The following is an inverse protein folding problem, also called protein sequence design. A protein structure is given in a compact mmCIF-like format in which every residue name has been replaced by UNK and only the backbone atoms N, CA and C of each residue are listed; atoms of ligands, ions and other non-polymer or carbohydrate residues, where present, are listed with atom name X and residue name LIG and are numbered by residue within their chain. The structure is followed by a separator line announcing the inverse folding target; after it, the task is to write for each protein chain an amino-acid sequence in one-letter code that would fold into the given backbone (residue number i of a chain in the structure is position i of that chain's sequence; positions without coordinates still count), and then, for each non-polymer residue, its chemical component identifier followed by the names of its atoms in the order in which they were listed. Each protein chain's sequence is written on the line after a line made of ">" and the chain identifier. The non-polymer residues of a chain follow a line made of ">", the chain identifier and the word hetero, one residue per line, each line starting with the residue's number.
data_IF_936856794050
#
_entry.id   IF_936856794050
#
_cell.length_a   1.000
_cell.length_b   1.000
_cell.length_c   1.000
_cell.angle_alpha   90.00
_cell.angle_beta   90.00
_cell.angle_gamma   90.00
#
_symmetry.space_group_name_H-M   'P 1'
#
loop_
_entity.id
_entity.type
_entity.pdbx_description
1 polymer ?
#
# COMPACT_ATOMS: atom_id res chain seq x y z
N UNK A 1 -8.66 -15.67 15.57
CA UNK A 1 -9.96 -15.50 14.11
C UNK A 1 -9.81 -14.53 12.92
N UNK A 2 -9.59 -14.67 12.60
CA UNK A 2 -9.30 -13.90 11.01
C UNK A 2 -10.88 -12.96 11.15
N UNK A 3 -11.44 -12.41 11.01
CA UNK A 3 -12.88 -11.98 10.73
C UNK A 3 -12.95 -12.08 9.18
N UNK A 4 -13.93 -12.56 8.73
CA UNK A 4 -14.36 -12.41 7.42
C UNK A 4 -15.33 -11.48 6.98
N UNK A 5 -14.80 -10.79 5.97
CA UNK A 5 -15.08 -9.74 5.19
C UNK A 5 -16.68 -9.40 5.21
N UNK A 6 -17.52 -10.59 4.43
CA UNK A 6 -19.26 -10.82 4.46
C UNK A 6 -19.33 -11.60 5.98
N UNK A 7 -19.14 -11.84 7.10
CA UNK A 7 -19.89 -11.87 8.23
C UNK A 7 -19.76 -10.26 8.58
N UNK A 8 -18.62 -9.67 9.03
CA UNK A 8 -18.19 -8.59 9.77
C UNK A 8 -19.18 -7.48 9.18
N UNK A 9 -19.31 -7.61 7.96
CA UNK A 9 -20.63 -6.60 7.04
C UNK A 9 -21.70 -6.88 7.13
N UNK A 10 -22.45 -8.08 7.20
CA UNK A 10 -23.86 -8.90 7.03
C UNK A 10 -24.12 -8.34 8.68
N UNK A 11 -23.24 -9.11 9.92
CA UNK A 11 -23.71 -8.34 11.07
C UNK A 11 -23.51 -6.70 11.46
N UNK A 12 -22.51 -5.96 10.46
CA UNK A 12 -23.49 -4.59 11.24
C UNK A 12 -24.37 -4.11 10.03
N UNK A 13 -24.71 -4.89 8.79
CA UNK A 13 -26.02 -4.57 8.79
C UNK A 13 -27.40 -5.11 9.13
N UNK A 14 -27.38 -6.07 10.35
CA UNK A 14 -28.06 -6.78 10.90
C UNK A 14 -28.75 -7.77 10.58
N UNK A 15 -27.99 -8.33 9.40
CA UNK A 15 -28.40 -9.81 8.58
C UNK A 15 -27.45 -11.03 8.99
N UNK A 16 -28.17 -11.76 9.48
CA UNK A 16 -27.39 -13.27 9.62
C UNK A 16 -27.02 -13.99 8.55
N UNK A 17 -25.78 -14.50 8.56
CA UNK A 17 -25.28 -15.26 7.17
C UNK A 17 -25.66 -16.60 6.75
N UNK A 18 -26.57 -17.10 7.89
CA UNK A 18 -27.25 -18.53 7.52
C UNK A 18 -28.21 -18.27 7.41
N UNK A 19 -28.97 -17.08 6.75
CA UNK A 19 -30.44 -16.57 5.73
C UNK A 19 -29.78 -16.44 4.44
N UNK A 20 -29.25 -17.59 3.56
CA UNK A 20 -28.52 -17.26 2.17
C UNK A 20 -29.52 -16.62 1.12
N UNK A 21 -30.73 -16.10 1.64
CA UNK A 21 -31.65 -15.31 0.31
C UNK A 21 -31.01 -13.69 0.33
N UNK A 22 -30.04 -13.29 1.00
CA UNK A 22 -29.41 -11.63 1.03
C UNK A 22 -27.89 -11.99 0.74
N UNK A 23 -27.41 -12.81 1.27
CA UNK A 23 -25.99 -12.93 1.03
C UNK A 23 -25.53 -12.59 -0.17
N UNK A 24 -26.01 -13.10 -1.73
CA UNK A 24 -25.94 -13.36 -3.29
C UNK A 24 -25.65 -11.26 -3.09
N UNK A 25 -27.15 -10.65 -2.62
CA UNK A 25 -26.99 -9.30 -3.18
C UNK A 25 -25.99 -8.42 -2.17
N UNK A 26 -25.73 -8.61 -0.96
CA UNK A 26 -24.54 -8.31 0.17
C UNK A 26 -22.82 -8.38 -0.57
N UNK A 27 -22.97 -9.67 -0.69
CA UNK A 27 -21.61 -10.08 -1.91
C UNK A 27 -21.42 -9.09 -3.10
N UNK A 28 -22.47 -9.12 -3.90
CA UNK A 28 -22.25 -7.93 -5.08
C UNK A 28 -21.80 -6.62 -4.22
N UNK A 29 -22.49 -5.99 -3.67
CA UNK A 29 -22.34 -4.67 -3.02
C UNK A 29 -20.80 -4.31 -2.14
N UNK A 30 -20.46 -5.63 -1.64
CA UNK A 30 -19.20 -5.63 -1.15
C UNK A 30 -18.01 -5.79 -1.95
N UNK A 31 -18.38 -6.62 -2.99
CA UNK A 31 -17.20 -7.06 -4.19
C UNK A 31 -17.33 -5.74 -5.06
N UNK A 32 -18.48 -4.40 -5.10
CA UNK A 32 -18.61 -3.42 -5.68
C UNK A 32 -17.64 -2.55 -4.95
N UNK A 33 -17.68 -2.59 -3.55
CA UNK A 33 -16.73 -1.69 -2.68
C UNK A 33 -15.51 -1.80 -2.99
N UNK A 34 -14.98 -3.08 -2.87
CA UNK A 34 -13.52 -3.26 -2.48
C UNK A 34 -12.61 -3.05 -3.97
N UNK A 35 -13.68 -2.95 -5.02
CA UNK A 35 -13.52 -3.07 -6.16
C UNK A 35 -12.89 -1.62 -6.69
N UNK A 36 -13.74 -0.62 -6.07
CA UNK A 36 -13.90 1.06 -5.88
C UNK A 36 -12.71 0.86 -5.41
N UNK A 37 -12.48 0.10 -4.01
CA UNK A 37 -11.31 0.85 -2.99
C UNK A 37 -9.49 0.44 -3.69
N UNK A 38 -9.53 -0.57 -4.68
CA UNK A 38 -8.78 -0.96 -5.31
C UNK A 38 -8.47 0.17 -6.51
N UNK A 39 -9.60 0.55 -7.17
CA UNK A 39 -9.40 1.49 -8.15
C UNK A 39 -8.59 3.22 -7.30
N UNK A 40 -8.92 3.32 -6.26
CA UNK A 40 -8.82 4.09 -5.68
C UNK A 40 -7.07 3.89 -5.21
N UNK A 41 -6.46 2.90 -4.80
CA UNK A 41 -5.21 2.45 -4.82
C UNK A 41 -4.69 1.89 -3.26
N UNK A 42 -6.65 1.45 -2.49
CA UNK A 42 -6.49 0.71 -1.47
C UNK A 42 -6.71 -0.38 -1.49
N UNK A 43 -5.67 -1.65 -1.13
CA UNK A 43 -5.51 -2.90 -1.32
C UNK A 43 -4.77 -3.54 -2.79
N UNK A 44 -5.15 -4.81 -3.06
CA UNK A 44 -4.01 -5.31 -4.19
C UNK A 44 -4.13 -4.43 -5.25
N UNK A 45 -3.20 -4.17 -5.87
CA UNK A 45 -3.36 -3.71 -7.72
C UNK A 45 -4.19 -4.66 -8.09
N UNK A 46 -4.79 -5.52 -8.50
CA UNK A 46 -5.56 -6.30 -8.73
C UNK A 46 -6.81 -6.11 -8.33
N UNK A 47 -8.49 -5.98 -9.22
CA UNK A 47 -9.27 -6.40 -9.30
C UNK A 47 -9.62 -7.89 -7.43
N UNK A 48 -10.18 -6.93 -6.71
CA UNK A 48 -10.38 -7.79 -5.38
C UNK A 48 -11.93 -8.47 -5.53
N UNK A 49 -12.27 -9.72 -5.00
CA UNK A 49 -13.85 -10.06 -4.73
C UNK A 49 -13.50 -11.50 -3.69
N UNK A 50 -14.39 -11.17 -2.88
CA UNK A 50 -14.97 -12.28 -2.33
C UNK A 50 -16.15 -12.89 -2.76
N UNK A 51 -16.45 -14.43 -2.71
CA UNK A 51 -17.32 -15.66 -2.86
C UNK A 51 -18.20 -15.90 -1.59
N UNK A 52 -17.83 -15.85 -0.45
CA UNK A 52 -18.76 -16.40 0.53
C UNK A 52 -17.52 -15.95 2.22
N UNK A 53 -17.71 -16.74 3.27
CA UNK A 53 -17.18 -16.45 4.23
C UNK A 53 -15.69 -17.09 4.93
N UNK A 54 -14.55 -17.23 4.01
CA UNK A 54 -13.83 -17.81 3.50
C UNK A 54 -12.65 -16.61 3.61
N UNK A 55 -12.69 -15.60 2.81
CA UNK A 55 -11.66 -14.21 2.71
C UNK A 55 -12.34 -13.45 3.74
N UNK A 56 -10.69 -13.08 3.94
CA UNK A 56 -10.61 -12.08 5.12
C UNK A 56 -10.33 -10.87 5.14
N UNK A 57 -10.15 -9.77 5.99
CA UNK A 57 -9.61 -8.92 5.90
C UNK A 57 -8.04 -8.96 5.64
N UNK A 58 -7.61 -9.78 6.28
CA UNK A 58 -6.12 -9.63 6.00
C UNK A 58 -5.80 -10.29 4.37
N UNK A 59 -6.62 -11.19 4.06
CA UNK A 59 -6.08 -11.51 2.11
C UNK A 59 -6.51 -9.91 1.49
N UNK A 60 -7.29 -9.18 1.85
CA UNK A 60 -7.54 -7.82 1.18
C UNK A 60 -6.47 -7.41 1.58
N UNK A 61 -5.97 -6.89 2.83
CA UNK A 61 -4.57 -5.74 2.78
C UNK A 61 -3.90 -6.72 4.21
N UNK A 62 -2.90 -7.40 3.47
CA UNK A 62 -1.76 -8.32 4.62
C UNK A 62 -1.49 -7.22 5.61
N UNK A 63 -0.56 -6.22 5.19
CA UNK A 63 0.65 -5.65 5.80
C UNK A 63 -0.24 -4.55 7.10
N UNK A 64 -1.78 -4.30 6.79
CA UNK A 64 -2.62 -3.82 7.63
C UNK A 64 -2.67 -4.01 8.78
N UNK A 65 -2.89 -3.12 10.09
CA UNK A 65 -2.87 -3.25 12.02
C UNK A 65 -4.46 -2.98 12.01
N UNK A 66 -4.74 -2.25 11.12
CA UNK A 66 -6.45 -1.33 11.76
C UNK A 66 -6.63 -1.18 10.12
N UNK A 67 -8.37 -2.13 10.29
CA UNK A 67 -8.99 -2.17 9.49
C UNK A 67 -10.48 -1.63 9.34
N UNK A 68 -10.56 -0.81 10.32
CA UNK A 68 -11.63 0.03 10.62
C UNK A 68 -12.32 1.24 9.83
N UNK A 69 -11.39 1.97 8.84
CA UNK A 69 -11.62 2.54 7.95
C UNK A 69 -12.12 1.69 7.08
N UNK A 70 -11.46 0.65 6.59
CA UNK A 70 -12.21 0.15 5.59
C UNK A 70 -13.46 -0.64 5.90
N UNK A 71 -13.48 -1.52 6.79
CA UNK A 71 -15.08 -1.71 7.32
C UNK A 71 -16.31 -1.04 7.41
N UNK A 72 -15.75 0.24 8.23
CA UNK A 72 -16.95 1.28 8.18
C UNK A 72 -17.28 1.88 6.98
N UNK A 73 -16.41 2.07 5.84
CA UNK A 73 -16.55 2.40 4.60
C UNK A 73 -17.26 1.39 3.70
N UNK A 74 -16.73 0.03 3.76
CA UNK A 74 -17.73 -0.56 2.88
C UNK A 74 -19.10 -0.92 3.66
N UNK A 75 -19.06 -0.84 4.97
CA UNK A 75 -20.80 -0.93 5.48
C UNK A 75 -21.04 0.24 4.92
N UNK A 76 -20.89 1.60 4.97
CA UNK A 76 -21.65 2.79 4.57
C UNK A 76 -22.04 2.26 3.16
N UNK A 77 -21.43 2.06 2.20
CA UNK A 77 -21.71 1.61 0.75
C UNK A 77 -22.74 0.52 0.25
N UNK A 78 -22.48 -0.50 1.13
CA UNK A 78 -23.22 -1.53 1.47
C UNK A 78 -25.12 -1.01 1.69
N UNK A 79 -24.95 -0.41 2.58
CA UNK A 79 -25.97 0.21 3.50
C UNK A 79 -26.34 1.20 3.06
N UNK A 80 -26.12 2.14 1.90
CA UNK A 80 -26.87 2.94 1.47
C UNK A 80 -27.38 2.33 0.02
N UNK A 81 -26.78 1.18 -0.48
CA UNK A 81 -27.77 0.32 -1.44
C UNK A 81 -28.45 -0.51 -1.09
N UNK A 82 -28.16 -1.46 0.10
CA UNK A 82 -28.93 -2.66 0.06
C UNK A 82 -30.02 -2.52 0.82
N UNK A 83 -30.14 -1.23 2.28
CA UNK A 83 -31.13 -1.09 3.33
C UNK A 83 -30.94 0.65 3.53
N UNK A 84 -31.12 1.33 2.49
CA UNK A 84 -30.90 2.75 3.05
C UNK A 84 -31.74 3.22 3.70
N UNK A 85 -31.16 4.24 4.70
CA UNK A 85 -31.96 5.25 5.64
C UNK A 85 -33.28 5.89 5.26
N UNK A 86 -34.74 5.45 6.24
CA UNK A 86 -35.57 6.46 5.62
C UNK A 86 -35.24 8.15 5.62
N UNK A 87 -34.17 8.41 6.46
CA UNK A 87 -33.73 9.84 6.61
C UNK A 87 -33.23 10.48 5.77
N UNK A 88 -33.13 11.55 5.29
CA UNK A 88 -32.30 12.13 3.94
C UNK A 88 -31.33 13.16 4.61
N UNK A 89 -31.68 13.07 5.81
CA UNK A 89 -30.36 13.51 6.74
C UNK A 89 -29.24 12.53 7.54
N UNK A 90 -29.79 11.46 7.56
CA UNK A 90 -29.50 10.46 7.73
C UNK A 90 -27.92 9.76 6.49
N UNK A 91 -29.06 9.79 5.33
CA UNK A 91 -28.79 9.56 3.90
C UNK A 91 -27.48 10.34 3.91
N UNK A 92 -27.54 11.98 3.83
CA UNK A 92 -26.69 12.62 3.92
C UNK A 92 -25.02 13.00 4.40
N UNK A 93 -25.96 12.27 5.47
CA UNK A 93 -24.45 12.12 6.74
C UNK A 93 -23.34 10.97 6.59
N UNK A 94 -24.29 9.80 6.18
CA UNK A 94 -23.39 8.61 5.49
C UNK A 94 -22.91 8.76 4.10
N UNK A 95 -23.53 9.46 3.70
CA UNK A 95 -22.36 9.86 2.11
C UNK A 95 -21.31 10.83 2.50
N UNK A 96 -21.27 11.93 3.22
CA UNK A 96 -20.30 12.62 3.70
C UNK A 96 -19.56 11.74 4.43
N UNK A 97 -19.80 11.30 5.26
CA UNK A 97 -18.84 10.22 6.11
C UNK A 97 -17.91 9.27 5.06
N UNK A 98 -18.76 8.76 4.18
CA UNK A 98 -17.74 7.84 3.36
C UNK A 98 -17.00 8.43 1.93
N UNK A 99 -17.45 9.65 2.08
CA UNK A 99 -16.06 10.69 0.98
C UNK A 99 -15.03 11.35 1.53
N UNK A 100 -15.39 11.24 3.16
CA UNK A 100 -14.53 11.67 3.65
C UNK A 100 -13.02 10.51 3.94
N UNK A 101 -13.77 9.43 4.20
CA UNK A 101 -12.69 8.16 4.53
C UNK A 101 -12.24 7.86 3.23
N UNK A 102 -12.87 8.04 2.07
CA UNK A 102 -12.64 7.93 0.56
C UNK A 102 -11.17 8.98 0.30
N UNK A 103 -11.49 10.26 0.73
CA UNK A 103 -9.96 10.98 0.80
C UNK A 103 -9.25 10.64 1.80
N UNK A 104 -9.18 10.27 2.56
CA UNK A 104 -8.09 9.84 3.98
C UNK A 104 -7.54 8.33 3.40
N UNK A 105 -7.99 7.72 2.60
CA UNK A 105 -7.81 6.58 2.26
C UNK A 105 -6.64 6.58 1.15
N UNK A 106 -7.63 7.44 0.23
CA UNK A 106 -6.90 7.80 -1.08
C UNK A 106 -5.20 9.10 -0.55
N UNK A 107 -5.54 10.14 0.44
CA UNK A 107 -4.24 10.31 0.99
C UNK A 107 -3.31 9.50 1.35
N UNK A 108 -3.43 8.63 2.57
CA UNK A 108 -2.48 7.62 2.89
C UNK A 108 -2.12 6.66 1.50
N UNK A 109 -3.12 5.93 0.98
CA UNK A 109 -2.07 5.51 -0.44
C UNK A 109 -0.96 6.10 -1.13
N UNK A 110 -1.74 7.19 -1.53
CA UNK A 110 -0.83 8.55 -2.18
C UNK A 110 0.34 8.18 -1.46
N UNK A 111 0.60 8.58 -0.15
CA UNK A 111 1.57 8.62 0.80
C UNK A 111 2.35 6.89 0.46
N UNK A 112 1.94 6.10 1.04
CA UNK A 112 2.27 4.61 0.90
C UNK A 112 2.87 4.61 -0.63
N UNK A 113 2.68 5.44 -1.93
CA UNK A 113 2.74 5.16 -3.08
C UNK A 113 3.40 5.88 -3.99
N UNK A 114 3.88 6.99 -3.09
CA UNK A 114 5.00 8.27 -3.60
C UNK A 114 6.32 7.89 -4.09
N UNK A 115 6.13 6.41 -4.00
CA UNK A 115 7.89 6.26 -5.02
C UNK A 115 7.13 5.43 -6.07
N UNK A 116 6.15 4.88 -6.52
CA UNK A 116 5.69 3.65 -7.64
C UNK A 116 5.28 5.02 -8.81
N UNK A 117 5.84 4.99 -10.09
CA UNK A 117 5.25 5.30 -11.06
C UNK A 117 3.94 5.12 -11.56
N UNK A 118 3.29 5.97 -11.79
CA UNK A 118 2.20 5.88 -12.37
C UNK A 118 2.04 7.13 -13.51
N UNK A 119 1.61 6.25 -15.00
CA UNK A 119 1.51 6.65 -16.07
C UNK A 119 0.39 7.78 -16.39
N UNK A 120 -0.80 7.47 -15.07
CA UNK A 120 -1.58 8.84 -14.94
C UNK A 120 -1.48 10.21 -14.63
N UNK A 121 -0.07 10.16 -13.94
CA UNK A 121 0.19 11.25 -13.32
C UNK A 121 1.71 12.28 -13.83
N UNK A 122 1.21 13.34 -13.21
CA UNK A 122 2.15 14.27 -13.53
C UNK A 122 2.77 14.70 -12.60
N UNK A 123 4.20 14.15 -12.95
CA UNK A 123 5.65 14.59 -12.14
C UNK A 123 6.32 15.63 -12.76
N UNK A 124 6.87 16.59 -11.60
CA UNK A 124 7.69 17.77 -11.62
C UNK A 124 9.39 17.37 -11.65
N UNK A 125 9.78 18.03 -12.21
CA UNK A 125 11.63 17.88 -12.58
C UNK A 125 12.23 17.69 -10.57
N UNK A 126 12.73 16.27 -10.43
CA UNK A 126 13.16 16.26 -8.95
C UNK A 126 12.14 15.33 -8.33
N UNK A 127 10.88 15.40 -9.00
CA UNK A 127 10.52 13.85 -8.19
C UNK A 127 11.12 12.99 -8.36
N UNK A 128 10.70 11.78 -7.54
CA UNK A 128 11.22 10.33 -7.35
C UNK A 128 10.17 9.07 -7.37
N UNK A 129 10.37 8.53 -7.95
CA UNK A 129 9.82 7.30 -8.27
C UNK A 129 10.45 6.00 -8.57
N UNK A 130 9.79 4.36 -7.83
CA UNK A 130 10.42 3.18 -8.23
C UNK A 130 9.78 2.79 -9.39
N UNK A 131 10.54 2.13 -10.00
CA UNK A 131 10.23 1.74 -11.38
C UNK A 131 11.17 0.21 -11.85
N UNK A 132 10.20 -0.48 -12.02
CA UNK A 132 10.91 -2.40 -12.08
C UNK A 132 12.04 -2.23 -10.76
N UNK A 133 11.08 -1.89 -9.49
CA UNK A 133 12.62 -2.41 -8.39
C UNK A 133 13.67 -1.18 -8.52
N UNK A 134 13.58 0.19 -9.41
CA UNK A 134 14.89 0.54 -9.30
C UNK A 134 14.02 2.52 -9.21
N UNK A 135 15.06 3.23 -8.28
CA UNK A 135 14.40 4.63 -8.00
C UNK A 135 14.86 5.37 -9.27
N UNK A 136 14.17 6.00 -9.45
CA UNK A 136 14.30 7.11 -10.50
C UNK A 136 14.15 8.72 -10.28
N UNK A 137 14.77 9.71 -10.45
CA UNK A 137 14.38 10.84 -10.48
C UNK A 137 14.04 11.94 -11.63
N UNK A 138 12.70 12.27 -11.35
CA UNK A 138 12.21 13.40 -12.89
C UNK A 138 13.26 14.36 -13.15
N UNK A 139 13.86 14.51 -14.63
CA UNK A 139 14.87 15.20 -15.06
C UNK A 139 14.11 16.30 -16.18
N UNK A 140 13.03 15.77 -16.62
CA UNK A 140 12.36 16.56 -17.82
C UNK A 140 11.08 16.96 -17.19
N UNK A 141 10.78 18.01 -18.22
CA UNK A 141 9.52 18.89 -17.78
C UNK A 141 8.55 17.90 -18.22
N UNK A 142 6.73 18.04 -17.28
CA UNK A 142 5.86 17.18 -18.06
C UNK A 142 4.66 17.84 -17.62
N UNK A 143 3.86 18.03 -18.63
CA UNK A 143 2.55 19.18 -19.06
C UNK A 143 1.37 17.99 -18.97
N UNK A 144 0.98 17.08 -19.38
CA UNK A 144 -0.04 15.82 -19.39
C UNK A 144 0.86 14.59 -18.73
N UNK A 145 0.26 13.96 -18.60
CA UNK A 145 0.19 12.61 -18.15
C UNK A 145 0.97 11.70 -19.65
N UNK A 146 1.64 10.83 -18.80
CA UNK A 146 2.78 10.09 -19.70
C UNK A 146 3.19 8.87 -19.26
N UNK A 147 3.53 7.85 -20.49
CA UNK A 147 3.59 6.46 -20.28
C UNK A 147 5.34 6.56 -19.66
N UNK A 148 5.94 5.42 -19.68
CA UNK A 148 7.57 5.63 -19.09
C UNK A 148 8.50 5.69 -20.56
N UNK A 149 9.04 6.97 -20.07
CA UNK A 149 9.77 7.26 -20.89
C UNK A 149 11.24 7.13 -20.52
N UNK A 150 12.26 6.34 -20.84
CA UNK A 150 13.75 6.74 -19.42
C UNK A 150 14.57 7.82 -20.22
N UNK A 151 14.61 8.62 -21.28
CA UNK A 151 15.26 9.76 -21.39
C UNK A 151 14.18 10.94 -20.56
N UNK A 152 13.45 10.89 -19.63
CA UNK A 152 12.59 11.75 -19.23
C UNK A 152 13.16 10.74 -17.19
N UNK A 153 13.41 10.41 -16.90
CA UNK A 153 14.27 9.65 -16.09
C UNK A 153 15.58 9.75 -15.78
N UNK A 154 16.08 9.46 -15.05
CA UNK A 154 17.55 9.53 -13.83
C UNK A 154 17.98 8.38 -13.09
N UNK A 155 18.03 7.34 -13.30
CA UNK A 155 18.56 6.60 -12.44
C UNK A 155 19.16 7.17 -11.03
N UNK A 156 18.19 6.88 -9.94
CA UNK A 156 18.28 7.68 -8.89
C UNK A 156 19.30 6.43 -8.08
N UNK A 157 20.47 6.45 -7.48
CA UNK A 157 20.88 5.60 -6.52
C UNK A 157 20.18 6.46 -5.11
N UNK A 158 20.24 6.08 -3.90
CA UNK A 158 20.11 7.07 -2.52
C UNK A 158 21.69 6.67 -2.30
N UNK A 159 22.52 8.21 -2.22
CA UNK A 159 23.83 7.54 -1.61
C UNK A 159 23.62 8.42 -0.57
N UNK A 160 24.01 7.34 0.75
CA UNK A 160 23.64 8.11 2.34
C UNK A 160 25.13 8.23 1.80
N UNK A 161 25.64 9.41 1.89
CA UNK A 161 26.91 10.21 1.96
C UNK A 161 27.93 9.72 3.03
N UNK A 162 26.64 9.53 4.48
CA UNK A 162 27.36 9.41 5.87
C UNK A 162 27.93 7.85 6.12
N UNK A 163 27.83 7.07 4.82
CA UNK A 163 27.68 5.82 5.17
C UNK A 163 29.50 5.14 4.34
N UNK A 164 30.19 5.38 4.97
CA UNK A 164 31.78 4.86 4.24
C UNK A 164 31.88 3.69 4.26
N UNK A 165 32.88 3.87 2.56
CA UNK A 165 33.14 2.77 1.88
C UNK A 165 33.52 1.30 2.62
N UNK A 166 33.65 0.24 2.84
CA UNK A 166 34.04 -0.84 3.68
C UNK A 166 35.71 -0.37 3.65
N UNK A 167 35.99 -0.78 4.55
CA UNK A 167 37.74 -1.02 4.69
C UNK A 167 38.14 -1.87 5.17
N UNK A 168 39.26 -2.68 4.63
CA UNK A 168 39.57 -3.51 4.92
C UNK A 168 41.00 -4.04 6.09
N UNK A 169 41.02 -2.83 6.43
CA UNK A 169 41.88 -2.80 7.67
C UNK A 169 41.58 -1.57 8.61
N UNK A 170 39.95 -2.10 8.90
CA UNK A 170 38.99 -1.66 10.05
C UNK A 170 38.39 -3.11 10.53
N UNK A 171 37.80 -2.86 12.08
CA UNK A 171 37.26 -4.05 12.55
C UNK A 171 36.03 -3.51 13.20
N UNK A 172 34.56 -3.92 12.40
CA UNK A 172 33.10 -3.29 12.31
C UNK A 172 33.00 -4.40 13.91
N UNK A 173 31.65 -3.56 14.36
CA UNK A 173 30.88 -4.26 15.18
C UNK A 173 29.60 -4.13 14.94
N UNK A 174 28.71 -5.52 15.46
CA UNK A 174 27.38 -5.19 15.13
C UNK A 174 26.94 -3.88 15.32
N UNK A 175 26.51 -3.64 14.03
CA UNK A 175 25.34 -2.36 13.47
C UNK A 175 26.32 -1.45 12.91
N UNK A 176 27.30 -1.72 12.56
CA UNK A 176 28.14 -0.67 12.17
C UNK A 176 27.61 -0.82 10.10
N UNK A 177 27.49 0.11 9.95
CA UNK A 177 27.54 0.31 7.86
C UNK A 177 28.54 0.38 6.94
N UNK A 178 28.78 0.15 5.70
CA UNK A 178 29.24 -0.16 4.97
C UNK A 178 28.83 0.38 3.82
N UNK A 179 29.25 0.70 2.81
CA UNK A 179 28.96 0.46 0.94
C UNK A 179 30.44 -0.39 0.58
N UNK A 180 29.81 -1.39 0.20
CA UNK A 180 30.70 -2.04 -0.40
C UNK A 180 30.10 -2.50 -1.94
N UNK A 181 30.49 -2.66 -3.19
CA UNK A 181 30.39 -3.14 -4.45
C UNK A 181 28.79 -2.55 -4.98
N UNK A 182 28.88 -0.90 -4.39
CA UNK A 182 27.83 -0.09 -4.64
C UNK A 182 26.18 -0.51 -3.74
N UNK A 183 26.76 -0.94 -2.97
CA UNK A 183 25.56 -1.76 -2.23
C UNK A 183 25.93 -0.97 -0.70
N UNK A 184 24.94 -1.33 0.21
CA UNK A 184 24.76 -1.23 1.46
C UNK A 184 24.86 -1.80 2.45
N UNK A 185 25.48 -2.22 3.57
CA UNK A 185 25.57 -3.44 4.05
C UNK A 185 25.90 -2.93 5.92
N UNK A 186 24.64 -3.72 6.56
CA UNK A 186 24.83 -3.77 8.36
C UNK A 186 25.72 -5.25 8.45
N UNK A 187 26.17 -4.67 9.45
CA UNK A 187 27.16 -6.00 10.36
C UNK A 187 26.33 -6.48 11.26
N UNK A 188 26.23 -8.12 11.10
CA UNK A 188 25.45 -8.60 12.14
C UNK A 188 25.98 -9.46 12.68
N UNK A 189 27.60 -9.68 12.12
CA UNK A 189 28.41 -10.25 13.19
C UNK A 189 29.80 -9.75 13.22
N UNK A 190 30.63 -9.64 14.31
CA UNK A 190 31.84 -8.61 14.85
C UNK A 190 32.86 -9.65 13.57
N UNK A 191 33.23 -7.94 13.09
CA UNK A 191 34.46 -8.47 11.74
C UNK A 191 35.29 -7.80 12.06
N UNK A 192 36.60 -8.89 12.31
CA UNK A 192 37.87 -8.11 12.59
C UNK A 192 38.38 -7.47 10.98
N UNK A 193 39.54 -6.81 10.91
CA UNK A 193 40.14 -6.31 9.52
C UNK A 193 40.19 -7.71 8.83
N UNK A 194 39.98 -7.47 7.66
CA UNK A 194 40.10 -8.33 6.33
C UNK A 194 39.03 -8.19 5.12
N UNK A 195 38.61 -9.23 4.52
CA UNK A 195 38.22 -8.91 3.03
C UNK A 195 36.56 -9.13 3.50
N UNK A 196 36.02 -8.46 2.46
CA UNK A 196 34.68 -8.68 3.24
C UNK A 196 33.84 -9.84 3.28
N UNK A 197 33.41 -10.27 4.04
CA UNK A 197 32.20 -11.95 4.16
C UNK A 197 30.98 -11.23 4.27
N UNK A 198 30.32 -12.10 3.27
CA UNK A 198 29.15 -12.51 3.38
C UNK A 198 27.92 -12.51 4.51
N UNK A 199 28.48 -13.66 5.15
CA UNK A 199 28.12 -14.14 6.15
C UNK A 199 27.96 -13.43 7.47
N UNK A 200 28.66 -12.58 7.79
CA UNK A 200 28.66 -11.31 8.63
C UNK A 200 27.56 -10.22 8.24
N UNK A 201 27.68 -9.62 7.01
CA UNK A 201 26.94 -8.41 6.55
C UNK A 201 25.40 -8.75 5.78
N UNK A 202 24.55 -8.26 6.18
CA UNK A 202 23.31 -8.32 5.76
C UNK A 202 23.02 -6.68 5.03
N UNK A 203 22.67 -7.09 3.70
CA UNK A 203 22.01 -5.79 2.90
C UNK A 203 20.89 -5.02 3.03
N UNK A 204 21.19 -3.51 3.28
CA UNK A 204 19.73 -2.94 3.67
C UNK A 204 20.15 -2.06 2.68
N UNK A 205 18.82 -1.20 2.15
CA UNK A 205 18.30 0.02 1.37
C UNK A 205 18.20 1.35 2.34
N UNK A 206 19.21 2.07 2.13
CA UNK A 206 19.12 3.11 2.91
C UNK A 206 18.32 4.08 2.77
#
# INVERSE_FOLDING_TARGET
>A
MEDSILETISKLLGVQVSEDYFNDDILIHINSALNRLCQLGVGPDSPYSITGTTETWADFMPDVSDYEPIKTYIYLYVRLIFDPPTSGFATTAMQSEMKELEWRMLVQADNERDDIFHPGMIYNVGDKVIKDGKHYVRVAPQSVPEKWKYANWKLFTYEDDSVAAYDISKDYIVGDKCKYDNKYYVCVVNSTAGEFDTDKWVEYHP
#
